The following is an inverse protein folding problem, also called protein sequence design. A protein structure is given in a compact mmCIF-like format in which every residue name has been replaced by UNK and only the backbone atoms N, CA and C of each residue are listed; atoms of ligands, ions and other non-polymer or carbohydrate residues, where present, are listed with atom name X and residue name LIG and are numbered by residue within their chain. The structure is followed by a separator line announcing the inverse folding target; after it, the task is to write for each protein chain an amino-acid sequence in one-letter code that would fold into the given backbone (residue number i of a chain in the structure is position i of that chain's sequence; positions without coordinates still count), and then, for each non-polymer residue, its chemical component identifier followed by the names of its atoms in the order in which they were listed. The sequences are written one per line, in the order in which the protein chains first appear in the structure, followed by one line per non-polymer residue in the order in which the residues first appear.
data_IF_831106757422
#
_entry.id   IF_831106757422
#
_cell.length_a   1.000
_cell.length_b   1.000
_cell.length_c   1.000
_cell.angle_alpha   90.00
_cell.angle_beta   90.00
_cell.angle_gamma   90.00
#
_symmetry.space_group_name_H-M   'P 1'
#
loop_
_entity.id
_entity.type
_entity.pdbx_description
1 polymer ?
#
# COMPACT_ATOMS: atom_id res chain seq x y z
N UNK A 1 -34.93 32.43 -8.66
CA UNK A 1 -33.63 31.57 -9.10
C UNK A 1 -32.92 32.35 -8.94
N UNK A 2 -31.34 32.53 -7.76
CA UNK A 2 -30.34 32.87 -7.17
C UNK A 2 -29.05 31.67 -7.50
N UNK A 3 -28.45 31.60 -8.53
CA UNK A 3 -27.44 30.59 -8.57
C UNK A 3 -26.09 31.27 -7.89
N UNK A 4 -26.01 30.70 -6.84
CA UNK A 4 -24.62 30.79 -6.22
C UNK A 4 -23.52 30.78 -6.59
N UNK A 5 -22.53 31.28 -7.55
CA UNK A 5 -21.36 30.92 -8.42
C UNK A 5 -20.28 31.24 -6.84
N UNK A 6 -20.15 29.90 -6.30
CA UNK A 6 -19.24 30.09 -5.34
C UNK A 6 -17.61 30.31 -6.36
N UNK A 7 -16.80 31.31 -5.91
CA UNK A 7 -15.77 31.59 -6.16
C UNK A 7 -14.80 30.82 -6.37
N UNK A 8 -13.95 30.03 -7.26
CA UNK A 8 -13.11 28.92 -7.59
C UNK A 8 -11.66 29.31 -7.10
N UNK A 9 -11.06 30.64 -6.58
CA UNK A 9 -10.44 30.99 -6.15
C UNK A 9 -9.76 30.89 -4.84
N UNK A 10 -10.82 30.50 -3.85
CA UNK A 10 -9.96 30.03 -2.30
C UNK A 10 -9.72 29.31 -2.27
N UNK A 11 -9.91 27.93 -3.03
CA UNK A 11 -10.44 26.63 -3.06
C UNK A 11 -8.64 26.16 -3.40
N UNK A 12 -8.43 26.85 -4.88
CA UNK A 12 -7.12 26.31 -5.19
C UNK A 12 -5.72 27.05 -4.55
N UNK A 13 -6.08 28.08 -3.82
CA UNK A 13 -4.57 28.50 -3.03
C UNK A 13 -4.78 27.56 -1.43
N UNK A 14 -5.62 27.59 -1.16
CA UNK A 14 -4.88 26.24 0.64
C UNK A 14 -4.60 24.83 -0.51
N UNK A 15 -4.69 24.72 -1.34
CA UNK A 15 -4.71 23.39 -1.87
C UNK A 15 -3.15 23.32 -2.34
N UNK A 16 -2.45 24.48 -3.30
CA UNK A 16 -1.36 24.81 -2.96
C UNK A 16 -0.47 24.99 -2.00
N UNK A 17 -0.52 25.27 -1.01
CA UNK A 17 0.03 25.18 0.31
C UNK A 17 0.21 23.52 1.14
N UNK A 18 -1.25 22.83 1.07
CA UNK A 18 -0.86 21.90 1.60
C UNK A 18 0.00 21.00 0.77
N UNK A 19 0.50 21.22 -0.14
CA UNK A 19 0.94 19.89 -1.06
C UNK A 19 2.88 20.56 -1.17
N UNK A 20 2.99 21.89 -0.61
CA UNK A 20 4.37 22.15 -0.83
C UNK A 20 5.09 21.35 0.45
N UNK A 21 4.52 20.73 1.15
CA UNK A 21 5.11 20.33 2.66
C UNK A 21 5.30 18.64 2.20
N UNK A 22 5.05 18.48 0.76
CA UNK A 22 5.24 17.00 0.86
C UNK A 22 7.02 16.42 -0.26
N UNK A 23 7.74 17.21 -0.44
CA UNK A 23 8.94 17.11 -1.25
C UNK A 23 9.62 16.50 -1.09
N UNK A 24 9.23 14.93 -0.60
CA UNK A 24 10.10 14.08 0.06
C UNK A 24 9.78 12.58 -0.76
N UNK A 25 8.90 13.15 -1.72
CA UNK A 25 8.31 11.82 -2.49
C UNK A 25 9.22 11.95 -3.74
N UNK A 26 9.69 10.29 -3.80
CA UNK A 26 10.66 9.81 -4.85
C UNK A 26 10.47 10.30 -6.31
N UNK A 27 11.70 10.87 -6.72
CA UNK A 27 11.85 10.92 -8.34
C UNK A 27 11.10 9.83 -9.23
N UNK A 28 10.32 10.47 -9.96
CA UNK A 28 10.04 9.47 -11.38
C UNK A 28 10.75 9.58 -12.08
N UNK A 29 11.38 8.11 -12.61
CA UNK A 29 12.31 7.30 -13.58
C UNK A 29 11.85 7.85 -14.45
N UNK A 30 12.78 8.78 -15.13
CA UNK A 30 12.67 9.16 -16.65
C UNK A 30 13.54 8.58 -17.45
N UNK A 31 12.97 7.49 -18.10
CA UNK A 31 13.33 7.27 -19.33
C UNK A 31 12.23 6.24 -19.87
N UNK A 32 11.89 6.49 -21.10
CA UNK A 32 11.08 6.14 -22.28
C UNK A 32 9.27 6.70 -22.50
N UNK A 33 9.44 6.97 -23.36
CA UNK A 33 8.65 7.61 -24.20
C UNK A 33 7.69 8.36 -23.23
N UNK A 34 7.24 9.65 -23.84
CA UNK A 34 6.62 10.98 -22.81
C UNK A 34 4.95 10.87 -22.62
N UNK A 35 4.54 9.46 -22.49
CA UNK A 35 3.30 9.38 -22.61
C UNK A 35 2.56 8.30 -21.70
N UNK A 36 2.09 9.26 -20.24
CA UNK A 36 1.46 8.40 -19.41
C UNK A 36 0.79 7.26 -19.84
N UNK A 37 0.28 6.29 -19.41
CA UNK A 37 -0.89 5.17 -18.96
C UNK A 37 -1.89 5.23 -18.15
N UNK A 38 -2.76 4.98 -18.43
CA UNK A 38 -4.02 4.13 -17.36
C UNK A 38 -3.27 2.84 -16.72
N UNK A 39 -2.50 2.19 -16.95
CA UNK A 39 -1.44 1.49 -15.98
C UNK A 39 -0.91 2.11 -15.43
N UNK A 40 -0.14 3.05 -15.82
CA UNK A 40 0.74 3.49 -14.27
C UNK A 40 0.68 4.91 -13.75
N UNK A 41 -1.01 5.19 -14.26
CA UNK A 41 -1.61 5.79 -13.39
C UNK A 41 -2.48 5.40 -12.25
N UNK A 42 -2.78 3.99 -12.60
CA UNK A 42 -3.26 2.91 -11.67
C UNK A 42 -1.85 2.83 -10.53
N UNK A 43 -0.84 2.34 -11.20
CA UNK A 43 -0.06 1.82 -10.25
C UNK A 43 0.73 2.99 -9.23
N UNK A 44 0.57 4.22 -10.00
CA UNK A 44 0.98 5.54 -8.65
C UNK A 44 0.08 5.90 -7.70
N UNK A 45 -1.43 5.19 -8.22
CA UNK A 45 -2.62 5.40 -7.22
C UNK A 45 -2.56 4.07 -6.35
N UNK A 46 -2.16 3.04 -6.77
CA UNK A 46 -2.25 1.82 -5.87
C UNK A 46 -1.08 1.52 -4.93
N UNK A 47 -0.01 2.33 -4.98
CA UNK A 47 1.16 2.74 -4.49
C UNK A 47 0.69 3.36 -3.11
N UNK A 48 0.15 4.43 -3.46
CA UNK A 48 -0.33 5.95 -2.38
C UNK A 48 -1.62 5.26 -1.32
N UNK A 49 -2.53 4.46 -2.11
CA UNK A 49 -3.26 3.74 -1.67
C UNK A 49 -3.78 2.14 -1.97
N UNK A 50 -3.20 1.64 -0.84
CA UNK A 50 -2.70 0.14 -1.50
C UNK A 50 -3.93 -0.46 -1.64
N UNK A 51 -4.00 -1.56 -2.70
CA UNK A 51 -5.71 -2.55 -2.63
C UNK A 51 -6.11 -2.90 -1.79
N UNK A 52 -4.54 -3.48 -0.83
CA UNK A 52 -4.36 -4.06 0.83
C UNK A 52 -5.53 -3.38 2.03
N UNK A 53 -5.04 -2.34 1.70
CA UNK A 53 -5.82 -1.05 2.83
C UNK A 53 -7.36 -1.76 2.64
N UNK A 54 -8.69 -1.62 1.51
CA UNK A 54 -9.78 -1.90 1.30
C UNK A 54 -10.44 -3.02 1.93
N UNK A 55 -11.66 -2.62 1.98
CA UNK A 55 -12.22 -3.54 3.43
C UNK A 55 -12.88 -4.69 2.51
N UNK A 56 -13.14 -5.75 3.00
CA UNK A 56 -13.26 -7.27 2.00
C UNK A 56 -14.75 -7.09 1.53
N UNK A 57 -15.27 -5.92 1.66
CA UNK A 57 -16.53 -6.01 0.89
C UNK A 57 -16.39 -4.86 -0.36
N UNK A 58 -15.29 -3.81 -0.17
CA UNK A 58 -15.14 -2.78 -1.30
C UNK A 58 -14.51 -3.14 -2.58
N UNK A 59 -14.82 -3.03 -3.06
CA UNK A 59 -15.12 -2.55 -4.57
C UNK A 59 -13.92 -1.54 -5.43
N UNK A 60 -12.47 -0.92 -5.02
CA UNK A 60 -11.62 -0.12 -5.70
C UNK A 60 -10.88 -0.59 -6.62
N UNK A 61 -10.64 0.22 -7.67
CA UNK A 61 -9.41 0.13 -8.90
C UNK A 61 -10.29 0.28 -10.10
N UNK A 62 -9.68 -0.10 -10.81
CA UNK A 62 -9.86 0.65 -12.71
C UNK A 62 -11.41 -0.80 -12.85
N UNK A 63 -12.39 0.66 -13.64
CA UNK A 63 -13.95 -0.29 -13.75
C UNK A 63 -13.92 -0.06 -14.73
N UNK A 64 -13.70 0.69 -16.00
CA UNK A 64 -13.50 0.11 -17.59
C UNK A 64 -12.35 1.20 -18.25
N UNK A 65 -12.07 1.00 -19.06
CA UNK A 65 -11.08 1.66 -19.91
C UNK A 65 -9.35 0.62 -20.38
N UNK A 66 -9.15 0.69 -21.05
CA UNK A 66 -8.32 0.18 -21.55
C UNK A 66 -6.43 0.94 -20.95
N UNK A 67 -6.01 -0.28 -19.99
CA UNK A 67 -4.97 -0.36 -19.56
C UNK A 67 -3.55 0.40 -20.23
N UNK A 68 -3.51 0.47 -21.75
CA UNK A 68 -2.72 1.21 -22.21
C UNK A 68 -3.13 2.00 -23.15
N UNK A 69 -4.13 2.76 -23.11
CA UNK A 69 -4.54 4.49 -23.42
C UNK A 69 -3.99 5.62 -22.71
N UNK A 70 -3.07 6.32 -23.57
CA UNK A 70 -2.81 7.12 -23.56
C UNK A 70 -3.46 8.41 -22.14
N UNK A 71 -2.71 9.26 -21.04
CA UNK A 71 -3.56 9.43 -20.34
C UNK A 71 -2.78 11.25 -20.23
N UNK A 72 -3.61 12.75 -20.85
CA UNK A 72 -3.26 13.59 -20.53
C UNK A 72 -3.81 14.16 -19.64
N UNK A 73 -5.14 13.83 -19.02
CA UNK A 73 -6.15 15.11 -18.68
C UNK A 73 -6.98 13.87 -17.51
N UNK A 74 -6.99 14.25 -16.30
CA UNK A 74 -7.29 13.25 -15.27
C UNK A 74 -8.60 14.55 -14.74
N UNK A 75 -9.75 13.92 -14.26
CA UNK A 75 -11.24 14.52 -13.57
C UNK A 75 -11.21 13.79 -12.49
N UNK A 76 -11.16 14.29 -11.15
CA UNK A 76 -11.33 13.61 -9.86
C UNK A 76 -12.82 14.17 -9.39
N UNK A 77 -13.39 13.27 -8.97
CA UNK A 77 -14.65 13.57 -8.31
C UNK A 77 -14.94 13.11 -7.56
N UNK A 78 -16.26 12.89 -6.81
CA UNK A 78 -16.34 12.03 -5.08
C UNK A 78 -17.36 10.30 -6.40
N UNK A 79 -18.28 10.87 -7.03
CA UNK A 79 -18.69 9.86 -7.50
C UNK A 79 -18.96 9.89 -9.31
N UNK A 80 -19.51 8.87 -9.89
CA UNK A 80 -19.47 8.91 -11.51
C UNK A 80 -20.64 8.77 -11.68
N UNK A 81 -21.36 10.28 -11.66
CA UNK A 81 -22.99 10.50 -11.88
C UNK A 81 -22.87 10.65 -13.17
N UNK A 82 -24.27 10.76 -14.00
CA UNK A 82 -24.31 11.84 -15.12
C UNK A 82 -23.67 13.16 -15.08
N UNK A 83 -23.97 13.52 -14.52
CA UNK A 83 -23.54 15.17 -14.64
C UNK A 83 -21.88 15.09 -14.64
N UNK A 84 -21.21 14.29 -13.65
CA UNK A 84 -20.00 14.09 -13.51
C UNK A 84 -19.26 13.83 -14.82
N UNK A 85 -20.08 12.74 -15.46
CA UNK A 85 -19.53 12.01 -16.65
C UNK A 85 -20.01 13.23 -18.13
N UNK A 86 -20.79 13.58 -17.44
CA UNK A 86 -20.92 15.17 -19.36
C UNK A 86 -19.69 16.00 -18.50
N UNK A 87 -19.36 15.91 -17.53
CA UNK A 87 -18.20 17.77 -17.24
C UNK A 87 -16.92 17.19 -17.52
N UNK A 88 -16.92 15.75 -17.17
CA UNK A 88 -15.68 15.02 -18.07
C UNK A 88 -15.38 14.92 -19.55
N UNK A 89 -16.77 14.50 -20.63
CA UNK A 89 -16.43 14.40 -21.49
C UNK A 89 -16.18 16.03 -22.38
N UNK A 90 -16.92 16.73 -21.40
CA UNK A 90 -16.68 18.32 -21.58
C UNK A 90 -14.94 18.62 -21.78
N UNK A 91 -14.37 18.25 -20.41
CA UNK A 91 -13.26 18.63 -20.04
C UNK A 91 -12.32 17.91 -21.15
N UNK A 92 -13.14 16.85 -22.23
CA UNK A 92 -11.69 15.83 -22.76
C UNK A 92 -11.02 15.01 -21.71
N UNK A 93 -11.27 14.70 -21.02
CA UNK A 93 -11.20 13.80 -20.19
C UNK A 93 -10.23 12.52 -20.90
N UNK A 94 -9.25 12.09 -20.48
CA UNK A 94 -8.87 10.34 -20.82
C UNK A 94 -9.04 9.89 -19.56
N UNK A 95 -9.19 10.22 -18.32
CA UNK A 95 -9.37 9.26 -16.70
C UNK A 95 -10.42 9.98 -15.95
N UNK A 96 -11.34 9.46 -15.32
CA UNK A 96 -12.32 9.73 -14.19
C UNK A 96 -11.93 8.83 -13.11
N UNK A 97 -11.33 9.77 -11.89
CA UNK A 97 -11.01 9.15 -10.55
C UNK A 97 -12.02 9.56 -9.67
N UNK A 98 -12.68 8.70 -9.04
CA UNK A 98 -13.94 8.79 -7.97
C UNK A 98 -13.60 8.22 -7.16
N UNK A 99 -14.00 8.78 -5.53
CA UNK A 99 -13.78 8.17 -4.68
C UNK A 99 -15.00 6.91 -4.24
N UNK A 100 -16.27 6.99 -4.50
CA UNK A 100 -16.77 5.97 -4.53
C UNK A 100 -17.01 5.31 -5.35
N UNK A 101 -17.22 3.92 -5.71
CA UNK A 101 -16.92 2.76 -6.66
C UNK A 101 -17.92 2.66 -7.46
N UNK A 102 -18.29 2.73 -8.66
CA UNK A 102 -19.46 3.19 -9.33
C UNK A 102 -19.91 1.49 -9.32
N UNK A 103 -19.47 0.47 -9.10
CA UNK A 103 -20.28 -1.11 -8.75
C UNK A 103 -19.14 -1.65 -7.87
N UNK A 104 -20.14 -1.68 -7.15
CA UNK A 104 -19.62 -2.28 -5.09
C UNK A 104 -19.54 -3.57 -5.38
N UNK A 105 -20.83 -4.39 -6.01
CA UNK A 105 -20.79 -6.13 -6.55
C UNK A 105 -20.72 -6.09 -7.64
N UNK A 106 -20.46 -7.66 -7.84
CA UNK A 106 -20.13 -8.06 -9.08
C UNK A 106 -21.78 -7.74 -9.98
N UNK A 107 -20.99 -7.83 -11.56
CA UNK A 107 -21.95 -6.95 -12.85
C UNK A 107 -22.38 -7.76 -13.43
N UNK A 108 -23.62 -8.61 -13.28
CA UNK A 108 -24.23 -9.34 -14.56
C UNK A 108 -24.49 -8.97 -15.64
N UNK A 109 -24.47 -7.64 -15.93
CA UNK A 109 -24.83 -6.74 -17.29
C UNK A 109 -24.44 -5.43 -17.05
N UNK A 110 -23.72 -4.78 -18.08
CA UNK A 110 -23.40 -3.56 -17.87
C UNK A 110 -24.49 -2.97 -19.25
N UNK A 111 -25.54 -3.24 -19.56
CA UNK A 111 -26.57 -2.96 -20.56
C UNK A 111 -26.93 -1.36 -20.31
N UNK A 112 -26.99 -0.72 -21.37
CA UNK A 112 -27.25 1.37 -21.04
C UNK A 112 -28.75 1.39 -20.91
N UNK A 113 -29.60 0.37 -20.67
CA UNK A 113 -30.61 0.47 -20.08
C UNK A 113 -30.94 0.61 -18.31
N UNK A 114 -29.68 0.18 -17.43
CA UNK A 114 -29.37 0.75 -16.58
C UNK A 114 -28.01 1.67 -16.35
N UNK A 115 -29.25 2.86 -15.04
CA UNK A 115 -28.14 3.98 -14.95
C UNK A 115 -26.76 3.82 -14.81
N UNK A 116 -25.82 2.50 -14.12
CA UNK A 116 -24.49 1.93 -14.01
C UNK A 116 -24.34 1.69 -15.51
N UNK A 117 -25.06 0.83 -16.51
CA UNK A 117 -24.36 0.69 -17.41
C UNK A 117 -24.36 1.68 -18.66
N UNK A 118 -25.79 2.48 -18.80
CA UNK A 118 -25.36 3.71 -19.35
C UNK A 118 -23.90 5.02 -19.34
N UNK A 119 -23.37 5.00 -17.67
CA UNK A 119 -22.31 5.21 -17.61
C UNK A 119 -21.16 4.91 -17.99
N UNK A 120 -21.22 3.99 -17.90
CA UNK A 120 -20.20 2.51 -18.37
C UNK A 120 -20.24 3.14 -20.02
N UNK A 121 -21.28 2.91 -20.61
CA UNK A 121 -21.27 3.03 -22.34
C UNK A 121 -20.70 4.33 -22.63
N UNK A 122 -21.37 5.21 -21.57
CA UNK A 122 -20.77 6.65 -22.33
C UNK A 122 -19.26 6.75 -22.34
N UNK A 123 -18.49 6.22 -20.68
CA UNK A 123 -17.20 6.49 -20.73
C UNK A 123 -16.40 5.91 -21.80
N UNK A 124 -16.79 4.23 -21.89
CA UNK A 124 -16.05 3.83 -22.75
C UNK A 124 -16.40 4.22 -24.27
N UNK A 125 -17.51 5.27 -24.60
CA UNK A 125 -17.95 5.34 -26.15
C UNK A 125 -16.52 6.80 -26.17
N UNK A 126 -16.44 7.16 -24.99
CA UNK A 126 -15.38 8.69 -25.22
C UNK A 126 -14.18 8.23 -24.82
N UNK A 127 -13.73 7.43 -24.80
CA UNK A 127 -12.10 6.71 -24.46
C UNK A 127 -12.24 7.26 -22.81
N UNK A 128 -12.98 7.01 -21.91
CA UNK A 128 -12.52 7.59 -20.51
C UNK A 128 -12.36 6.64 -19.97
N UNK A 129 -11.05 6.44 -19.19
CA UNK A 129 -11.10 5.31 -18.06
C UNK A 129 -11.72 5.52 -16.97
N UNK A 130 -12.48 4.89 -15.94
CA UNK A 130 -13.11 4.94 -14.53
C UNK A 130 -12.19 3.86 -13.80
N UNK A 131 -11.40 5.12 -12.88
CA UNK A 131 -11.02 4.02 -12.13
C UNK A 131 -11.79 4.80 -10.22
N UNK A 132 -11.48 3.81 -9.55
CA UNK A 132 -11.98 4.12 -7.79
C UNK A 132 -11.11 3.99 -7.12
N UNK A 133 -10.91 4.41 -5.92
CA UNK A 133 -10.03 4.76 -4.42
C UNK A 133 -10.77 4.77 -3.68
N UNK A 134 -11.25 4.31 -2.77
CA UNK A 134 -12.19 4.19 -1.78
C UNK A 134 -11.69 3.59 -0.21
N UNK A 135 -12.36 2.27 0.24
CA UNK A 135 -11.60 2.61 1.95
C UNK A 135 -10.33 2.57 1.58
N UNK A 136 -9.66 1.99 0.72
CA UNK A 136 -7.95 2.03 0.52
C UNK A 136 -7.98 3.35 1.03
N UNK A 137 -8.26 4.49 0.24
CA UNK A 137 -7.96 5.57 0.33
C UNK A 137 -8.38 6.80 1.74
N UNK A 138 -9.55 5.85 2.19
CA UNK A 138 -9.32 6.50 4.16
C UNK A 138 -8.61 5.85 4.64
N UNK A 139 -8.32 4.37 4.30
CA UNK A 139 -7.06 3.66 5.12
C UNK A 139 -5.93 4.45 4.98
N UNK A 140 -5.18 4.85 4.00
CA UNK A 140 -3.93 5.10 3.54
C UNK A 140 -3.53 6.31 4.53
N UNK A 141 -2.11 6.09 4.96
CA UNK A 141 -1.45 7.06 5.53
C UNK A 141 -1.17 8.63 4.53
N UNK A 142 -1.37 9.44 4.63
CA UNK A 142 -1.48 10.64 4.00
C UNK A 142 -3.03 11.08 2.91
N UNK A 143 -4.15 9.68 3.27
CA UNK A 143 -5.18 9.40 2.56
C UNK A 143 -6.33 10.76 2.93
N UNK A 144 -7.26 10.61 2.45
CA UNK A 144 -8.79 10.82 2.80
C UNK A 144 -9.09 11.75 4.07
N UNK A 145 -8.77 10.35 5.29
CA UNK A 145 -9.42 10.74 6.67
C UNK A 145 -8.05 11.71 7.13
N UNK A 146 -6.34 11.64 6.64
CA UNK A 146 -5.20 12.88 7.27
C UNK A 146 -5.43 14.01 6.71
N UNK A 147 -6.10 13.93 5.25
CA UNK A 147 -6.06 15.21 4.59
C UNK A 147 -7.25 15.57 5.16
N UNK A 148 -8.36 15.38 5.70
CA UNK A 148 -9.76 15.88 6.27
C UNK A 148 -9.05 16.70 7.96
N UNK A 149 -8.43 16.31 8.30
CA UNK A 149 -7.67 15.83 9.89
C UNK A 149 -6.97 17.29 9.50
N UNK A 150 -6.18 17.45 8.33
CA UNK A 150 -5.45 18.44 8.18
C UNK A 150 -6.11 19.84 8.06
N UNK A 151 -7.17 19.46 6.76
CA UNK A 151 -7.64 20.89 6.80
C UNK A 151 -9.02 21.27 8.32
N UNK A 152 -9.06 20.17 9.02
CA UNK A 152 -9.92 20.83 10.26
C UNK A 152 -8.90 21.18 11.17
N UNK A 153 -7.32 20.70 11.14
CA UNK A 153 -6.71 21.83 12.37
C UNK A 153 -6.38 20.43 13.20
N UNK A 154 -6.57 19.15 13.15
CA UNK A 154 -6.56 17.96 13.89
C UNK A 154 -4.74 17.80 14.33
N UNK A 155 -4.52 17.85 14.62
CA UNK A 155 -3.16 16.47 15.08
C UNK A 155 -3.43 15.13 15.36
N UNK A 156 -2.97 14.31 14.12
CA UNK A 156 -3.32 13.22 13.93
C UNK A 156 -2.09 12.45 15.40
N UNK A 157 -2.96 11.18 15.84
CA UNK A 157 -2.25 10.53 16.74
C UNK A 157 -2.32 9.30 16.56
N UNK A 158 -3.34 8.50 16.25
CA UNK A 158 -3.98 7.24 15.69
C UNK A 158 -4.88 7.01 14.79
N UNK A 159 -5.11 5.77 14.03
CA UNK A 159 -6.61 5.58 13.13
C UNK A 159 -7.24 5.57 14.44
N UNK A 160 -8.62 5.44 14.26
CA UNK A 160 -9.90 5.21 14.89
C UNK A 160 -9.81 3.92 14.95
N UNK A 161 -9.72 3.13 13.66
CA UNK A 161 -9.58 1.86 13.60
C UNK A 161 -8.56 1.47 12.63
N UNK A 162 -7.69 0.84 13.67
CA UNK A 162 -5.86 0.65 13.04
C UNK A 162 -6.29 -0.77 11.83
N UNK A 163 -5.62 -0.67 10.49
CA UNK A 163 -5.57 -1.49 9.56
C UNK A 163 -4.75 -2.57 10.06
N UNK A 164 -4.82 -4.01 9.47
CA UNK A 164 -3.93 -5.30 10.29
C UNK A 164 -2.39 -5.07 9.61
N UNK A 165 -1.71 -4.96 10.41
CA UNK A 165 -0.52 -4.99 9.92
C UNK A 165 -0.08 -6.59 10.08
N UNK A 166 0.11 -7.67 9.33
CA UNK A 166 0.80 -9.08 9.59
C UNK A 166 1.88 -8.59 9.51
N UNK A 167 2.69 -9.37 10.98
CA UNK A 167 3.83 -9.54 10.93
C UNK A 167 4.77 -11.03 10.90
N UNK A 168 5.66 -11.52 10.54
CA UNK A 168 5.98 -12.63 9.92
C UNK A 168 7.29 -12.88 11.36
N UNK A 169 7.13 -13.54 11.78
CA UNK A 169 8.13 -14.55 12.57
C UNK A 169 8.82 -15.49 11.77
N UNK A 170 10.04 -14.90 11.16
CA UNK A 170 10.96 -15.81 10.83
C UNK A 170 11.93 -16.53 11.54
N UNK A 171 11.98 -17.89 11.27
CA UNK A 171 13.14 -18.55 12.30
C UNK A 171 13.85 -19.61 11.17
N UNK A 172 15.23 -19.23 11.17
CA UNK A 172 16.27 -20.06 10.22
C UNK A 172 17.25 -20.43 11.26
N UNK A 173 17.68 -22.14 10.58
CA UNK A 173 19.04 -22.16 11.40
C UNK A 173 20.07 -22.34 10.19
N UNK A 174 21.10 -21.72 10.48
CA UNK A 174 22.79 -21.65 10.01
C UNK A 174 23.61 -21.96 10.57
N UNK A 175 25.04 -22.20 10.34
CA UNK A 175 25.99 -22.17 10.96
C UNK A 175 26.88 -21.00 11.45
N UNK A 176 27.35 -21.14 12.53
CA UNK A 176 27.61 -20.39 13.71
C UNK A 176 28.26 -19.22 12.71
N UNK A 177 29.25 -19.86 11.94
CA UNK A 177 30.57 -18.34 10.85
C UNK A 177 29.43 -17.92 9.99
N UNK A 178 28.49 -18.51 9.36
CA UNK A 178 27.60 -17.83 8.69
C UNK A 178 26.55 -16.70 8.89
N UNK A 179 26.16 -16.90 10.45
CA UNK A 179 25.08 -16.20 11.18
C UNK A 179 25.34 -14.51 10.71
N UNK A 180 26.14 -14.37 11.24
CA UNK A 180 26.52 -12.70 10.67
C UNK A 180 26.01 -11.87 9.28
N UNK A 181 26.35 -13.09 8.47
CA UNK A 181 26.27 -12.87 6.54
C UNK A 181 24.61 -12.59 6.68
N UNK A 182 24.30 -13.70 7.01
CA UNK A 182 22.68 -14.07 7.02
C UNK A 182 21.99 -12.73 7.08
N UNK A 183 22.00 -12.80 8.72
CA UNK A 183 21.49 -11.61 9.67
C UNK A 183 21.60 -10.29 8.76
N UNK A 184 22.69 -9.82 8.78
CA UNK A 184 22.91 -8.56 7.98
C UNK A 184 22.12 -8.57 6.39
N UNK A 185 21.98 -9.41 5.84
CA UNK A 185 21.39 -9.64 4.51
C UNK A 185 19.74 -9.49 4.72
N UNK A 186 19.42 -10.32 5.84
CA UNK A 186 17.85 -10.21 6.16
C UNK A 186 17.35 -8.58 6.73
N UNK A 187 18.58 -7.90 7.17
CA UNK A 187 18.59 -6.41 7.73
C UNK A 187 18.36 -5.84 6.49
N UNK A 188 19.33 -5.98 5.43
CA UNK A 188 18.99 -5.41 4.22
C UNK A 188 17.98 -5.52 3.15
N UNK A 189 17.12 -6.75 3.49
CA UNK A 189 16.06 -6.89 3.11
C UNK A 189 14.71 -6.13 3.79
N UNK A 190 14.91 -5.61 4.79
CA UNK A 190 14.20 -4.35 5.82
C UNK A 190 13.27 -5.55 6.90
N UNK A 191 14.03 -6.66 7.37
CA UNK A 191 13.46 -7.40 8.52
C UNK A 191 14.35 -6.75 9.78
N UNK A 192 14.17 -7.01 11.03
CA UNK A 192 14.27 -6.66 11.81
C UNK A 192 14.05 -5.42 12.67
N UNK A 193 12.65 -4.79 11.85
CA UNK A 193 11.97 -3.38 12.31
C UNK A 193 11.13 -3.43 13.00
N UNK A 194 10.79 -2.88 14.28
CA UNK A 194 10.34 -3.17 15.42
C UNK A 194 10.08 -2.10 16.45
N UNK A 195 8.73 -0.87 16.16
CA UNK A 195 7.96 -0.18 16.78
C UNK A 195 9.55 1.08 17.43
N UNK A 196 10.09 1.85 16.21
CA UNK A 196 11.40 2.48 16.33
C UNK A 196 12.57 1.64 16.93
N UNK A 197 12.29 0.93 16.99
CA UNK A 197 14.18 -0.21 16.88
C UNK A 197 14.55 -0.96 15.11
N UNK A 198 15.26 -0.67 15.01
CA UNK A 198 15.92 -1.59 13.51
C UNK A 198 16.69 -2.65 14.43
N UNK A 199 17.52 -3.31 13.14
CA UNK A 199 18.33 -4.34 13.42
C UNK A 199 17.83 -5.47 14.49
N UNK A 200 16.51 -5.50 15.00
CA UNK A 200 16.10 -6.82 16.16
C UNK A 200 16.04 -7.67 15.47
N UNK A 201 17.13 -8.78 16.23
CA UNK A 201 17.22 -10.58 16.46
C UNK A 201 17.13 -11.02 17.69
N UNK A 202 16.77 -11.90 17.47
CA UNK A 202 17.41 -13.07 18.58
C UNK A 202 17.91 -14.35 18.35
N UNK A 203 18.73 -14.51 18.94
CA UNK A 203 19.67 -15.68 18.07
C UNK A 203 19.43 -17.01 19.57
N UNK A 204 19.38 -18.28 19.30
CA UNK A 204 19.53 -19.58 20.20
C UNK A 204 20.73 -20.49 19.43
N UNK A 205 21.81 -20.91 20.47
CA UNK A 205 22.85 -21.86 19.72
C UNK A 205 21.98 -23.02 19.86
N UNK A 206 22.07 -24.00 18.70
CA UNK A 206 21.50 -25.39 18.95
C UNK A 206 22.54 -26.49 17.88
N UNK A 207 21.86 -27.51 17.53
CA UNK A 207 22.81 -28.60 16.90
C UNK A 207 21.94 -29.09 15.89
N UNK A 208 22.14 -29.33 14.37
CA UNK A 208 21.59 -29.43 13.14
C UNK A 208 21.82 -30.60 13.27
N UNK A 209 21.29 -31.52 12.54
CA UNK A 209 21.91 -33.33 12.04
C UNK A 209 20.94 -33.44 10.76
N UNK A 210 21.89 -33.38 9.92
CA UNK A 210 22.00 -34.31 8.43
C UNK A 210 22.50 -35.35 7.93
N UNK A 211 21.54 -35.59 6.59
CA UNK A 211 22.34 -36.79 6.32
C UNK A 211 22.34 -36.30 4.42
N UNK A 212 23.70 -35.80 4.19
CA UNK A 212 23.55 -35.63 2.27
C UNK A 212 22.94 -36.68 1.66
N UNK A 213 21.90 -37.00 0.46
CA UNK A 213 22.02 -38.32 -0.38
C UNK A 213 22.79 -37.75 -1.78
N UNK A 214 22.48 -39.17 -2.53
CA UNK A 214 23.28 -39.09 -3.51
C UNK A 214 22.51 -38.21 -4.61
N UNK A 215 22.97 -36.90 -4.98
CA UNK A 215 23.04 -36.23 -6.21
C UNK A 215 22.30 -34.77 -5.33
N UNK A 216 22.31 -34.48 -3.91
CA UNK A 216 22.77 -33.31 -3.45
C UNK A 216 24.15 -32.80 -3.76
N UNK A 217 24.46 -31.24 -3.20
CA UNK A 217 25.57 -30.92 -3.16
C UNK A 217 25.87 -29.97 -2.06
N UNK A 218 26.13 -31.47 -0.83
CA UNK A 218 26.38 -30.08 0.21
C UNK A 218 27.28 -29.19 0.98
N UNK A 219 26.95 -28.04 1.11
CA UNK A 219 28.25 -27.12 1.23
C UNK A 219 28.38 -27.57 2.39
N UNK A 220 28.61 -28.47 3.32
CA UNK A 220 29.12 -29.55 4.87
C UNK A 220 28.83 -30.56 4.52
N UNK A 221 29.65 -31.78 4.81
CA UNK A 221 29.31 -33.04 5.12
C UNK A 221 29.70 -33.72 3.73
N UNK A 222 29.33 -35.29 4.19
CA UNK A 222 29.33 -36.19 3.18
C UNK A 222 28.31 -37.34 2.35
N UNK A 223 28.28 -37.00 1.28
CA UNK A 223 27.22 -37.94 0.98
C UNK A 223 26.78 -39.53 1.83
N UNK A 224 25.81 -39.88 2.47
CA UNK A 224 25.46 -40.75 2.92
C UNK A 224 25.84 -41.16 4.65
N UNK A 225 26.57 -40.08 4.92
CA UNK A 225 27.10 -39.70 6.56
C UNK A 225 25.88 -39.01 7.04
N UNK A 226 25.82 -39.24 8.03
CA UNK A 226 25.27 -38.17 9.07
C UNK A 226 26.05 -37.29 9.71
N UNK A 227 25.84 -36.00 9.95
CA UNK A 227 26.64 -34.83 10.28
C UNK A 227 25.68 -34.50 10.91
N UNK A 228 27.06 -33.32 12.26
CA UNK A 228 25.79 -32.74 13.25
C UNK A 228 26.80 -31.32 12.97
N UNK A 229 26.16 -30.57 12.66
CA UNK A 229 26.82 -29.09 13.17
C UNK A 229 26.18 -28.06 14.37
N UNK A 230 27.29 -27.49 14.90
CA UNK A 230 26.53 -26.15 15.36
C UNK A 230 25.81 -25.11 14.80
N UNK A 231 24.59 -24.72 15.17
CA UNK A 231 24.20 -23.80 14.18
C UNK A 231 23.57 -22.96 15.52
N UNK A 232 22.99 -21.58 14.91
CA UNK A 232 22.33 -20.73 15.53
C UNK A 232 21.28 -20.49 14.28
N UNK A 233 19.99 -20.46 15.18
CA UNK A 233 18.47 -20.09 15.08
C UNK A 233 18.90 -18.61 15.04
N UNK A 234 18.72 -17.96 13.75
CA UNK A 234 17.80 -16.44 14.17
C UNK A 234 16.80 -16.93 13.89
N UNK A 235 16.37 -15.40 14.70
CA UNK A 235 14.73 -15.10 14.59
C UNK A 235 14.54 -13.76 14.39
N UNK A 236 13.87 -13.05 13.04
CA UNK A 236 13.70 -12.01 13.00
C UNK A 236 12.42 -11.47 12.65
N UNK A 237 11.27 -10.49 12.88
CA UNK A 237 10.23 -10.12 12.12
C UNK A 237 10.63 -9.30 10.91
N UNK A 238 9.57 -9.27 9.94
CA UNK A 238 9.54 -8.25 9.11
C UNK A 238 8.15 -8.11 8.56
N UNK A 239 7.39 -7.38 8.04
CA UNK A 239 6.10 -7.28 7.66
C UNK A 239 5.69 -8.35 6.68
N UNK A 240 4.67 -9.10 6.62
CA UNK A 240 4.36 -10.16 6.00
C UNK A 240 4.37 -9.70 4.34
N UNK A 241 4.37 -8.49 3.70
CA UNK A 241 4.39 -8.24 2.73
C UNK A 241 5.35 -8.26 2.29
N UNK A 242 6.64 -8.30 2.91
CA UNK A 242 7.77 -8.51 2.12
C UNK A 242 8.52 -9.69 2.63
N UNK A 243 7.42 -10.76 2.55
CA UNK A 243 7.66 -12.17 2.92
C UNK A 243 8.38 -12.96 1.21
N UNK A 244 8.30 -11.97 0.04
CA UNK A 244 9.35 -12.82 -1.11
C UNK A 244 10.42 -12.20 -0.90
N UNK A 245 10.89 -10.89 -0.60
CA UNK A 245 11.75 -10.32 -0.60
C UNK A 245 12.59 -10.83 0.61
N UNK A 246 12.47 -11.35 2.07
CA UNK A 246 13.10 -11.82 3.22
C UNK A 246 13.51 -12.84 2.38
N UNK A 247 12.61 -13.92 1.71
CA UNK A 247 12.82 -14.98 1.42
C UNK A 247 14.06 -15.10 0.26
N UNK A 248 13.87 -14.45 -0.54
CA UNK A 248 14.59 -13.98 -1.68
C UNK A 248 16.51 -14.17 -1.02
N UNK A 249 16.17 -13.17 -0.21
CA UNK A 249 17.61 -12.57 0.82
C UNK A 249 17.91 -13.71 1.44
N UNK A 250 16.86 -14.63 2.23
CA UNK A 250 17.41 -15.57 2.74
C UNK A 250 18.19 -16.69 2.42
N UNK A 251 17.47 -17.22 1.16
CA UNK A 251 18.07 -17.84 0.61
C UNK A 251 19.16 -18.08 -0.67
N UNK A 252 19.76 -15.94 -0.87
CA UNK A 252 20.87 -15.97 -2.04
C UNK A 252 22.11 -15.90 -0.56
N UNK A 253 21.90 -15.49 0.07
CA UNK A 253 22.73 -15.60 1.48
C UNK A 253 23.09 -16.72 2.63
N UNK A 254 22.24 -17.80 2.78
CA UNK A 254 22.55 -18.95 2.75
C UNK A 254 23.58 -20.20 2.35
N UNK A 255 24.49 -20.57 3.25
CA UNK A 255 25.61 -21.13 2.48
C UNK A 255 24.78 -22.75 2.54
N UNK A 256 23.52 -23.08 2.86
CA UNK A 256 23.38 -24.31 2.31
C UNK A 256 22.50 -24.25 1.30
N UNK A 257 22.50 -25.38 0.49
CA UNK A 257 21.67 -25.51 -1.16
C UNK A 257 20.07 -25.77 -0.67
N UNK A 258 19.79 -26.33 0.27
CA UNK A 258 18.29 -25.68 1.00
C UNK A 258 18.53 -25.83 2.60
N UNK A 259 18.18 -23.89 2.61
CA UNK A 259 18.03 -23.69 3.90
C UNK A 259 16.93 -24.16 4.78
N UNK A 260 17.09 -24.41 6.10
CA UNK A 260 16.23 -24.80 7.19
C UNK A 260 15.33 -23.34 7.37
N UNK A 261 14.43 -23.55 7.23
CA UNK A 261 13.82 -22.13 8.01
C UNK A 261 12.09 -22.09 8.06
N UNK A 262 11.37 -21.69 8.76
CA UNK A 262 10.08 -21.48 9.07
C UNK A 262 9.48 -19.95 9.20
N UNK A 263 8.20 -19.65 8.92
CA UNK A 263 7.91 -18.34 8.60
C UNK A 263 6.65 -18.39 9.84
N UNK A 264 5.97 -17.53 10.20
CA UNK A 264 4.81 -17.58 11.40
C UNK A 264 4.18 -15.97 11.28
N UNK A 265 3.61 -16.23 10.75
CA UNK A 265 2.55 -14.75 10.76
C UNK A 265 2.04 -14.62 12.68
N UNK A 266 2.39 -13.56 13.02
CA UNK A 266 1.99 -12.85 14.20
C UNK A 266 1.55 -11.77 14.83
N UNK A 267 0.56 -11.64 15.97
CA UNK A 267 1.14 -10.26 16.18
C UNK A 267 1.77 -9.80 17.25
N UNK A 268 2.06 -8.69 16.59
CA UNK A 268 3.19 -7.95 16.84
C UNK A 268 2.96 -7.14 18.21
N UNK A 269 2.01 -6.75 18.44
CA UNK A 269 1.61 -5.85 19.70
C UNK A 269 2.23 -4.52 19.44
N UNK A 270 2.45 -3.90 18.51
CA UNK A 270 2.87 -2.75 17.68
C UNK A 270 1.43 -1.67 18.34
N UNK A 271 1.73 -0.53 18.95
CA UNK A 271 1.01 0.44 19.05
C UNK A 271 0.51 1.03 18.26
N UNK A 272 -0.73 1.91 17.44
CA UNK A 272 -0.55 2.53 16.33
C UNK A 272 -0.39 4.16 17.18
N UNK A 273 0.27 4.77 15.53
CA UNK A 273 0.70 5.87 15.62
C UNK A 273 0.00 6.33 14.52
N UNK A 274 0.66 8.14 14.72
CA UNK A 274 0.38 8.59 13.33
C UNK A 274 0.76 8.01 12.14
N UNK A 275 1.35 7.26 11.44
CA UNK A 275 1.98 6.71 10.50
C UNK A 275 1.16 5.14 10.36
N UNK A 276 0.66 4.54 10.95
CA UNK A 276 -0.43 3.98 10.83
C UNK A 276 -1.51 3.75 9.87
N UNK A 277 -1.57 2.95 9.14
CA UNK A 277 -2.84 3.17 8.21
C UNK A 277 -4.03 2.45 8.71
N UNK A 278 -5.38 2.89 8.11
CA UNK A 278 -6.74 2.43 9.29
C UNK A 278 -7.38 3.60 8.70
N UNK A 279 -8.96 3.23 9.72
CA UNK A 279 -9.88 4.26 8.93
C UNK A 279 -10.25 5.14 10.25
N UNK A 280 -10.40 6.23 9.85
CA UNK A 280 -10.57 7.29 10.82
C UNK A 280 -9.50 8.01 11.07
N UNK A 281 -9.45 9.09 12.12
CA UNK A 281 -8.22 9.72 12.73
C UNK A 281 -8.46 9.89 14.23
N UNK A 282 -8.00 9.38 15.07
CA UNK A 282 -7.83 9.89 16.48
C UNK A 282 -7.17 11.05 16.73
N UNK A 283 -7.16 12.17 17.16
CA UNK A 283 -6.48 13.64 17.13
C UNK A 283 -7.10 14.13 17.85
N UNK A 284 -6.08 15.72 18.19
CA UNK A 284 -6.49 16.70 18.97
C UNK A 284 -6.34 18.16 18.67
N UNK A 285 -7.26 18.86 18.40
CA UNK A 285 -6.87 20.37 18.77
C UNK A 285 -5.92 21.13 19.45
N UNK A 286 -4.80 21.66 18.47
CA UNK A 286 -3.78 22.65 19.33
C UNK A 286 -4.37 23.60 20.25
N UNK A 287 -5.39 24.37 20.06
CA UNK A 287 -6.35 25.02 21.15
C UNK A 287 -7.62 24.65 21.03
N UNK A 288 -8.37 24.75 22.59
CA UNK A 288 -9.22 24.35 22.55
C UNK A 288 -10.51 25.46 21.78
N UNK A 289 -11.48 24.89 21.20
CA UNK A 289 -12.50 25.61 20.57
C UNK A 289 -13.73 25.29 20.61
N UNK A 290 -15.03 26.21 20.70
CA UNK A 290 -16.55 25.80 20.50
C UNK A 290 -16.87 25.01 19.64
N UNK A 291 -17.50 24.28 19.03
CA UNK A 291 -18.14 23.45 17.99
C UNK A 291 -19.04 24.68 17.29
N UNK A 292 -19.11 25.75 17.70
CA UNK A 292 -19.65 26.50 16.33
C UNK A 292 -18.29 27.23 15.73
N UNK A 293 -17.53 27.47 16.14
CA UNK A 293 -16.01 27.94 15.71
C UNK A 293 -15.52 26.93 15.01
N UNK A 294 -15.49 26.10 15.32
CA UNK A 294 -15.08 24.99 14.31
C UNK A 294 -16.16 24.53 13.33
N UNK A 295 -17.16 24.33 12.99
CA UNK A 295 -18.07 24.49 11.79
C UNK A 295 -18.02 25.40 10.86
N UNK A 296 -17.08 26.37 11.63
CA UNK A 296 -16.94 27.59 10.47
C UNK A 296 -15.53 27.30 9.90
N UNK A 297 -14.70 26.04 10.16
CA UNK A 297 -13.32 26.45 9.62
C UNK A 297 -13.54 25.48 8.35
#
# INVERSE_FOLDING_TARGET
MHTTIVRRTAIASRYREAMADNSSRTSIPQSCSDQITVSQVRATLDQWYPPSLAESWDAPGLVCGDPDDTVKRIVCALEATDTVVDAAIEAHADMLVVHHPLLMRGATSVAADTPKGRIVHRLIRHRIALMSAHTNADAAVGGVNDVLARLLGVTVECPLEPAAQPVDLWGVQVPVDAAEALRNALFGAGAGQFDGYDLCSFESVGRGQFRPLSGSHPALGTTNQVETVEEVRIHVVAPAMMRSTIRKALVDAHPYEVPAYDVKTIDSGSRPGPATPGIGRIGHLDEPMTLRSFTQR
#
